data_IF_123610768198
#
_entry.id   IF_123610768198
#
_cell.length_a   1.000
_cell.length_b   1.000
_cell.length_c   1.000
_cell.angle_alpha   90.00
_cell.angle_beta   90.00
_cell.angle_gamma   90.00
#
_symmetry.space_group_name_H-M   'P 1'
#
loop_
_entity.id
_entity.type
_entity.pdbx_description
1 polymer ?
#
# COMPACT_ATOMS: atom_id res chain seq x y z
N UNK A 1 -1.20 21.76 -3.06
CA UNK A 1 -1.48 20.35 -2.44
C UNK A 1 -2.79 20.56 -1.45
N UNK A 2 -3.53 21.17 -1.94
CA UNK A 2 -5.40 21.39 -1.90
C UNK A 2 -5.94 20.13 -2.03
N UNK A 3 -6.03 19.07 -0.90
CA UNK A 3 -6.90 17.80 -0.98
C UNK A 3 -6.42 17.01 -0.46
N UNK A 4 -5.14 16.26 -0.56
CA UNK A 4 -4.69 15.27 0.30
C UNK A 4 -4.62 15.41 2.14
N UNK A 5 -5.65 14.48 2.31
CA UNK A 5 -5.62 14.41 3.75
C UNK A 5 -5.61 13.21 4.32
N UNK A 6 -4.57 13.00 5.29
CA UNK A 6 -4.15 12.04 6.39
C UNK A 6 -5.32 11.76 7.28
N UNK A 7 -6.09 10.95 8.05
CA UNK A 7 -7.23 10.68 8.43
C UNK A 7 -6.36 10.33 9.85
N UNK A 8 -6.91 11.10 10.83
CA UNK A 8 -6.37 10.74 12.05
C UNK A 8 -7.20 9.48 12.83
N UNK A 9 -6.72 8.73 13.49
CA UNK A 9 -7.15 7.18 13.96
C UNK A 9 -7.86 7.77 15.42
N UNK A 10 -9.42 8.20 15.23
CA UNK A 10 -9.59 8.38 16.42
C UNK A 10 -10.39 7.23 17.49
N UNK A 11 -10.01 7.20 18.52
CA UNK A 11 -10.63 6.43 19.36
C UNK A 11 -11.94 6.24 19.96
N UNK A 12 -13.04 5.81 20.20
CA UNK A 12 -14.11 5.73 21.07
C UNK A 12 -13.93 4.36 22.00
N UNK A 13 -13.24 4.53 22.82
CA UNK A 13 -13.33 3.51 23.69
C UNK A 13 -12.40 2.57 23.25
N UNK A 14 -13.14 1.69 23.34
CA UNK A 14 -11.64 -0.06 22.66
C UNK A 14 -12.14 0.42 20.71
N UNK A 15 -12.75 0.88 20.18
CA UNK A 15 -13.02 0.78 19.05
C UNK A 15 -11.92 1.88 17.99
N UNK A 16 -11.67 1.47 17.39
CA UNK A 16 -10.42 2.42 16.32
C UNK A 16 -11.74 2.59 15.07
N UNK A 17 -12.28 4.42 15.12
CA UNK A 17 -12.99 4.50 14.06
C UNK A 17 -12.20 5.15 12.71
N UNK A 18 -11.88 4.63 11.57
CA UNK A 18 -12.06 5.29 10.85
C UNK A 18 -13.17 5.64 9.56
N UNK A 19 -12.56 6.81 8.99
CA UNK A 19 -13.47 7.75 8.31
C UNK A 19 -13.93 6.80 7.24
N UNK A 20 -14.73 6.49 6.35
CA UNK A 20 -15.21 5.51 5.49
C UNK A 20 -15.18 6.45 4.67
N UNK A 21 -14.36 7.46 4.00
CA UNK A 21 -13.93 8.44 2.73
C UNK A 21 -13.08 8.65 1.65
N UNK A 22 -12.82 7.40 1.32
CA UNK A 22 -11.29 7.36 0.42
C UNK A 22 -11.21 8.69 -0.66
N UNK A 23 -12.54 9.15 -1.35
CA UNK A 23 -12.14 9.99 -2.35
C UNK A 23 -11.45 11.12 -1.53
N UNK A 24 -11.71 11.42 -0.02
CA UNK A 24 -10.99 12.42 0.76
C UNK A 24 -9.64 12.09 1.31
N UNK A 25 -9.62 11.04 1.89
CA UNK A 25 -8.38 10.08 2.57
C UNK A 25 -7.79 8.95 1.66
N UNK A 26 -5.99 9.64 1.42
CA UNK A 26 -5.50 8.88 0.34
C UNK A 26 -5.05 7.80 0.86
N UNK A 27 -4.81 7.69 2.94
CA UNK A 27 -4.62 6.46 3.28
C UNK A 27 -5.74 5.20 2.45
N UNK A 28 -7.55 5.40 2.76
CA UNK A 28 -8.48 5.00 2.68
C UNK A 28 -8.52 4.36 1.15
N UNK A 29 -7.83 5.75 0.37
CA UNK A 29 -8.17 5.19 -1.07
C UNK A 29 -6.88 4.16 -1.63
N UNK A 30 -5.50 4.10 -0.77
CA UNK A 30 -4.67 3.72 -1.15
C UNK A 30 -4.19 2.24 -0.71
N UNK A 31 -4.46 2.16 0.46
CA UNK A 31 -4.31 0.63 1.19
C UNK A 31 -5.54 0.30 1.86
N UNK A 32 -6.96 0.75 1.47
CA UNK A 32 -8.16 0.65 1.26
C UNK A 32 -8.64 0.43 2.56
N UNK A 33 -9.91 0.28 3.05
CA UNK A 33 -10.59 0.22 4.32
C UNK A 33 -12.05 -1.06 4.44
N UNK A 34 -12.24 -1.27 5.47
CA UNK A 34 -13.63 -1.83 6.41
C UNK A 34 -14.07 -0.95 6.71
N UNK A 35 -15.38 -0.74 6.66
CA UNK A 35 -16.52 -0.65 7.43
C UNK A 35 -17.81 -0.81 8.00
N UNK A 36 -17.76 -1.79 8.94
CA UNK A 36 -19.26 -2.69 9.13
C UNK A 36 -20.29 -1.83 9.63
N UNK A 37 -21.16 -1.15 8.86
CA UNK A 37 -22.35 -0.13 9.40
C UNK A 37 -23.61 -0.63 8.92
N UNK A 38 -25.03 -0.59 9.72
CA UNK A 38 -26.36 -1.06 9.54
C UNK A 38 -26.79 0.45 8.99
N UNK A 39 -27.62 0.17 7.93
CA UNK A 39 -28.45 0.48 7.83
C UNK A 39 -30.06 0.31 8.49
N UNK A 40 -30.50 1.96 8.96
CA UNK A 40 -31.83 1.57 9.37
C UNK A 40 -33.12 2.41 9.27
N UNK A 41 -33.88 1.71 8.38
CA UNK A 41 -35.04 2.58 7.94
C UNK A 41 -36.36 2.52 8.60
N UNK A 42 -37.46 3.50 8.85
CA UNK A 42 -38.54 3.37 8.78
C UNK A 42 -39.55 2.49 8.57
N UNK A 43 -40.72 2.04 8.76
CA UNK A 43 -41.52 0.85 8.58
C UNK A 43 -42.35 2.02 7.47
N UNK A 44 -42.38 2.76 7.05
CA UNK A 44 -42.86 3.41 5.86
C UNK A 44 -41.93 3.40 4.39
N UNK A 45 -40.98 3.84 4.77
CA UNK A 45 -39.47 3.04 3.93
C UNK A 45 -39.55 2.19 3.23
N UNK A 46 -39.68 1.09 4.32
CA UNK A 46 -39.79 -0.37 4.23
C UNK A 46 -40.87 -0.59 3.27
N UNK A 47 -42.11 -0.44 3.15
CA UNK A 47 -42.96 -0.57 2.58
C UNK A 47 -42.96 -0.39 1.16
N UNK A 48 -42.63 0.67 0.97
CA UNK A 48 -42.21 1.16 -0.22
C UNK A 48 -40.83 0.94 -1.35
N UNK A 49 -40.55 -0.54 -0.67
CA UNK A 49 -39.28 -1.56 -1.39
C UNK A 49 -40.04 -2.05 -2.04
N UNK A 50 -39.03 -2.58 -2.77
CA UNK A 50 -39.46 -4.18 -3.96
C UNK A 50 -39.64 -5.36 -3.00
N UNK A 51 -39.89 -6.65 -3.28
CA UNK A 51 -39.91 -7.65 -2.67
C UNK A 51 -38.43 -8.16 -2.39
N UNK A 52 -37.40 -7.79 -3.31
CA UNK A 52 -35.77 -8.34 -3.19
C UNK A 52 -35.20 -7.56 -2.30
N UNK A 53 -35.56 -6.32 -2.48
CA UNK A 53 -34.85 -5.30 -1.07
C UNK A 53 -35.12 -5.85 0.07
N UNK A 54 -36.49 -5.85 0.37
CA UNK A 54 -37.05 -6.12 1.73
C UNK A 54 -36.56 -7.56 1.95
N UNK A 55 -36.25 -8.43 1.76
CA UNK A 55 -35.63 -9.52 1.95
C UNK A 55 -34.19 -9.12 2.75
N UNK A 56 -33.43 -8.29 2.08
CA UNK A 56 -31.97 -7.43 2.68
C UNK A 56 -32.20 -7.06 4.09
N UNK A 57 -33.66 -6.80 4.74
CA UNK A 57 -33.91 -6.08 6.05
C UNK A 57 -34.55 -6.87 6.64
N UNK A 58 -33.93 -6.84 8.33
CA UNK A 58 -34.33 -7.76 9.49
C UNK A 58 -34.97 -6.65 9.88
N UNK A 59 -36.30 -6.93 10.58
CA UNK A 59 -37.08 -6.19 11.29
C UNK A 59 -36.73 -6.40 12.72
N UNK A 60 -36.83 -5.01 13.66
CA UNK A 60 -36.34 -4.92 14.66
C UNK A 60 -37.17 -3.74 15.43
N UNK A 61 -38.74 -4.33 16.36
CA UNK A 61 -39.47 -3.34 17.07
C UNK A 61 -39.42 -2.22 16.20
N UNK A 62 -40.19 -2.27 14.79
CA UNK A 62 -40.46 -1.15 14.35
C UNK A 62 -39.55 -0.26 13.45
N UNK A 63 -38.41 -0.63 13.16
CA UNK A 63 -37.53 -0.80 12.97
C UNK A 63 -36.95 -1.75 11.69
N UNK A 64 -36.70 -1.59 10.78
CA UNK A 64 -35.76 -2.52 9.45
C UNK A 64 -34.28 -2.00 9.04
N UNK A 65 -33.74 -3.28 9.49
CA UNK A 65 -32.40 -3.04 9.63
C UNK A 65 -31.38 -3.90 8.57
N UNK A 66 -30.54 -3.65 7.62
CA UNK A 66 -29.65 -4.62 7.08
C UNK A 66 -28.44 -3.79 7.64
N UNK A 67 -27.42 -4.88 7.23
CA UNK A 67 -25.97 -4.81 7.21
C UNK A 67 -25.50 -4.30 5.84
N UNK A 68 -24.76 -3.30 6.07
CA UNK A 68 -24.13 -2.10 5.14
C UNK A 68 -22.91 -2.43 5.36
N UNK A 69 -21.95 -3.05 4.71
CA UNK A 69 -20.74 -3.28 4.38
C UNK A 69 -19.84 -2.59 4.03
N UNK A 70 -19.06 -1.73 4.02
CA UNK A 70 -17.92 -0.94 2.90
C UNK A 70 -16.85 -1.35 2.96
N UNK A 71 -16.76 -2.02 1.76
CA UNK A 71 -14.73 -2.48 1.57
C UNK A 71 -14.58 -1.93 0.60
N UNK A 72 -13.16 -1.64 0.52
CA UNK A 72 -12.42 -1.11 -0.80
C UNK A 72 -10.99 -2.21 -0.52
N UNK A 73 -10.56 -2.38 -1.52
CA UNK A 73 -9.39 -2.95 -2.00
C UNK A 73 -8.29 -2.11 -1.99
N UNK A 74 -6.85 -2.44 -1.39
CA UNK A 74 -6.15 -1.44 -1.60
C UNK A 74 -5.89 -1.40 -3.05
N UNK A 75 -5.12 -0.42 -3.42
CA UNK A 75 -4.83 -0.04 -4.40
C UNK A 75 -3.25 -0.09 -4.80
N UNK A 76 -2.67 -0.31 -3.97
CA UNK A 76 -1.43 -0.46 -2.92
C UNK A 76 -0.99 -1.70 -2.26
N UNK A 77 -0.87 -2.41 -2.92
CA UNK A 77 -0.54 -3.92 -1.75
C UNK A 77 1.17 -4.04 -1.67
N UNK A 78 1.29 -4.10 -0.36
CA UNK A 78 2.40 -4.36 0.20
C UNK A 78 2.75 -5.90 0.60
N UNK A 79 3.64 -6.80 0.24
CA UNK A 79 3.56 -8.20 1.61
C UNK A 79 4.64 -8.42 2.54
N UNK A 80 4.14 -9.05 3.55
CA UNK A 80 5.07 -8.92 4.60
C UNK A 80 6.30 -9.04 4.36
N UNK A 81 7.60 -7.64 5.07
CA UNK A 81 9.29 -7.40 4.62
C UNK A 81 9.17 -9.25 5.51
N UNK A 82 10.60 -9.52 4.99
CA UNK A 82 11.24 -10.76 5.11
C UNK A 82 12.84 -10.45 5.30
N UNK A 83 13.13 -11.07 6.36
CA UNK A 83 14.48 -11.34 6.35
C UNK A 83 15.51 -12.26 5.67
N UNK A 84 16.16 -11.77 4.75
CA UNK A 84 17.05 -12.84 3.84
C UNK A 84 18.06 -13.41 4.29
N UNK A 85 18.42 -12.69 5.41
CA UNK A 85 19.92 -14.15 6.18
C UNK A 85 19.71 -14.47 7.37
N UNK A 86 18.33 -14.91 7.74
CA UNK A 86 17.79 -15.66 8.32
C UNK A 86 18.67 -15.12 10.35
N UNK A 87 18.90 -14.07 10.55
CA UNK A 87 19.22 -13.20 11.50
C UNK A 87 18.75 -14.12 12.55
N UNK A 88 19.61 -13.98 13.74
CA UNK A 88 19.12 -14.34 14.86
C UNK A 88 18.64 -13.48 15.78
N UNK A 89 16.89 -13.51 16.47
CA UNK A 89 16.76 -13.33 17.73
C UNK A 89 16.92 -12.85 18.59
N UNK A 90 17.48 -11.84 19.16
CA UNK A 90 17.85 -11.55 20.42
C UNK A 90 17.08 -11.00 21.40
N UNK A 91 16.88 -11.94 22.54
CA UNK A 91 16.02 -11.60 23.61
C UNK A 91 16.34 -10.72 25.12
N UNK A 92 16.34 -9.56 25.33
CA UNK A 92 16.17 -8.68 26.28
C UNK A 92 15.24 -8.55 27.22
N UNK A 93 15.28 -8.32 28.59
CA UNK A 93 14.49 -8.21 29.47
C UNK A 93 14.92 -7.04 30.11
N UNK A 94 13.83 -6.25 30.09
CA UNK A 94 13.36 -5.30 30.91
C UNK A 94 12.37 -4.94 32.56
N UNK A 95 12.46 -4.12 32.90
CA UNK A 95 11.65 -3.86 34.06
C UNK A 95 10.68 -2.56 33.83
N UNK A 96 9.58 -2.41 33.60
CA UNK A 96 8.85 -1.22 33.94
C UNK A 96 8.63 -0.77 34.86
N UNK A 97 8.83 0.06 35.88
CA UNK A 97 8.43 0.39 37.65
C UNK A 97 7.00 1.42 37.05
N UNK A 98 5.75 0.50 37.72
CA UNK A 98 4.89 1.38 38.00
C UNK A 98 4.55 1.70 39.57
N UNK A 99 3.97 2.81 39.94
CA UNK A 99 4.05 3.57 41.07
C UNK A 99 4.50 2.32 42.21
N UNK A 100 3.48 1.50 42.42
CA UNK A 100 3.82 0.73 43.44
C UNK A 100 3.70 -1.01 42.83
N UNK A 101 4.04 -1.32 41.71
CA UNK A 101 4.48 -2.68 40.98
C UNK A 101 5.48 -2.81 39.68
N UNK A 102 6.73 -3.47 39.89
CA UNK A 102 7.53 -3.69 38.85
C UNK A 102 6.91 -5.02 37.96
N UNK A 103 6.73 -4.63 36.46
CA UNK A 103 6.36 -5.19 35.42
C UNK A 103 7.22 -5.70 34.65
N UNK A 104 8.09 -6.94 34.53
CA UNK A 104 8.90 -7.37 33.70
C UNK A 104 8.66 -7.40 31.91
N UNK A 105 9.21 -7.06 31.29
CA UNK A 105 8.85 -6.93 29.79
C UNK A 105 10.08 -7.95 29.08
N UNK A 106 9.56 -8.71 27.74
CA UNK A 106 10.16 -9.18 26.96
C UNK A 106 10.39 -8.68 25.76
N UNK A 107 11.36 -7.71 25.37
CA UNK A 107 11.42 -7.32 23.89
C UNK A 107 12.21 -8.48 23.27
N UNK A 108 12.11 -8.19 21.92
CA UNK A 108 12.83 -9.56 21.12
C UNK A 108 13.17 -8.55 19.87
N UNK A 109 14.41 -8.57 19.51
CA UNK A 109 14.99 -7.27 18.23
C UNK A 109 15.93 -8.52 17.24
N UNK A 110 15.80 -8.27 16.35
CA UNK A 110 16.64 -9.15 15.46
C UNK A 110 16.97 -7.75 14.41
N UNK A 111 18.01 -8.03 13.66
CA UNK A 111 19.21 -7.24 12.52
C UNK A 111 19.22 -7.80 11.08
N UNK A 112 18.50 -7.49 10.27
CA UNK A 112 19.06 -8.58 8.82
C UNK A 112 18.47 -7.21 8.09
N UNK A 113 18.70 -7.40 6.60
CA UNK A 113 18.48 -6.83 5.77
C UNK A 113 17.15 -7.67 4.93
N UNK A 114 16.28 -6.33 5.02
CA UNK A 114 14.80 -6.91 4.61
C UNK A 114 14.52 -6.53 3.09
N UNK A 115 13.50 -7.47 2.69
CA UNK A 115 13.14 -7.63 1.50
C UNK A 115 11.48 -7.83 1.16
N UNK A 116 10.69 -6.66 0.27
CA UNK A 116 9.47 -6.70 1.00
C UNK A 116 9.15 -6.84 -1.10
N UNK A 117 8.07 -6.92 -1.05
CA UNK A 117 7.18 -6.79 -2.83
C UNK A 117 5.98 -5.96 -2.42
N UNK A 118 5.87 -4.43 -3.27
CA UNK A 118 4.65 -4.14 -3.45
C UNK A 118 4.31 -4.20 -5.31
N UNK A 119 2.86 -4.32 -5.29
CA UNK A 119 1.89 -3.92 -6.13
C UNK A 119 1.29 -2.70 -6.24
N UNK A 120 1.06 -1.81 -7.12
CA UNK A 120 0.62 -0.59 -6.81
C UNK A 120 -0.76 -0.88 -8.39
N UNK A 121 -2.36 -0.95 -8.38
CA UNK A 121 -2.52 -0.79 -9.23
C UNK A 121 -3.27 0.17 -9.75
N UNK A 122 -3.05 0.90 -10.53
CA UNK A 122 -2.86 2.46 -11.15
C UNK A 122 -4.27 2.76 -11.42
N UNK A 123 -5.21 1.57 -12.20
CA UNK A 123 -6.07 1.51 -12.57
C UNK A 123 -7.27 2.43 -11.61
N UNK A 124 -7.16 1.31 -10.35
CA UNK A 124 -8.23 1.21 -9.16
C UNK A 124 -7.63 2.71 -8.36
N UNK A 125 -6.55 2.70 -8.75
CA UNK A 125 -6.26 4.50 -7.44
C UNK A 125 -6.63 5.23 -8.19
N UNK A 126 -8.22 5.98 -6.76
CA UNK A 126 -8.64 7.40 -7.03
C UNK A 126 -9.84 7.07 -7.54
N UNK A 127 -10.37 5.97 -8.50
CA UNK A 127 -11.42 5.55 -8.41
C UNK A 127 -12.37 4.68 -7.63
N UNK A 128 -13.83 5.36 -7.87
CA UNK A 128 -14.86 4.56 -6.76
C UNK A 128 -15.66 3.98 -6.78
N UNK A 129 -16.43 3.11 -6.36
CA UNK A 129 -17.35 2.25 -6.81
C UNK A 129 -18.83 3.12 -5.72
N UNK A 130 -19.20 3.35 -6.80
CA UNK A 130 -20.63 4.15 -6.03
C UNK A 130 -21.97 3.41 -6.74
N UNK A 131 -22.45 2.61 -5.83
CA UNK A 131 -23.93 1.50 -6.25
C UNK A 131 -24.66 1.89 -4.93
N UNK A 132 -25.56 1.53 -4.86
CA UNK A 132 -26.50 1.35 -4.02
C UNK A 132 -27.01 -0.12 -3.76
N UNK A 133 -26.63 -1.10 -4.52
CA UNK A 133 -26.84 -2.42 -4.62
C UNK A 133 -25.38 -3.17 -3.57
N UNK A 134 -26.00 -4.15 -2.78
CA UNK A 134 -25.03 -4.61 -1.76
C UNK A 134 -24.06 -5.61 -2.06
N UNK A 135 -23.23 -4.70 -3.07
CA UNK A 135 -22.09 -5.31 -3.65
C UNK A 135 -21.01 -5.62 -2.37
N UNK A 136 -19.92 -6.70 -2.25
CA UNK A 136 -19.17 -6.97 -1.55
C UNK A 136 -18.36 -5.94 -1.39
N UNK A 137 -18.19 -4.81 -2.59
CA UNK A 137 -16.85 -3.94 -2.56
C UNK A 137 -17.58 -2.41 -2.86
N UNK A 138 -18.27 -1.95 -2.11
CA UNK A 138 -18.91 -0.31 -2.49
C UNK A 138 -18.07 0.44 -1.71
N UNK A 139 -17.73 1.63 -2.20
CA UNK A 139 -16.94 2.65 -1.27
C UNK A 139 -18.01 3.68 -0.96
N UNK A 140 -19.12 3.71 -1.51
CA UNK A 140 -20.27 4.92 -1.48
C UNK A 140 -21.52 4.32 -2.02
N UNK A 141 -22.67 4.81 -1.58
CA UNK A 141 -23.86 4.59 -1.87
C UNK A 141 -24.35 5.96 -2.93
N UNK A 142 -25.47 6.16 -3.84
CA UNK A 142 -25.75 6.37 -4.50
C UNK A 142 -25.69 8.39 -3.71
N UNK A 143 -26.75 8.16 -2.67
CA UNK A 143 -27.12 9.18 -1.69
C UNK A 143 -25.97 9.57 -1.45
N UNK A 144 -25.26 8.96 -0.69
CA UNK A 144 -23.81 9.57 0.21
C UNK A 144 -22.93 10.24 -1.17
N UNK A 145 -22.68 9.58 -2.19
CA UNK A 145 -21.81 10.37 -3.54
C UNK A 145 -22.20 11.80 -3.86
N UNK A 146 -23.85 12.06 -3.86
CA UNK A 146 -24.07 13.36 -4.30
C UNK A 146 -24.30 14.00 -3.05
N UNK A 147 -24.42 13.67 -1.82
CA UNK A 147 -24.49 14.72 -0.31
C UNK A 147 -22.85 15.23 -0.20
N UNK A 148 -21.93 14.19 -0.75
CA UNK A 148 -20.34 14.41 -0.41
C UNK A 148 -19.88 15.07 -1.97
N UNK A 149 -20.39 15.56 -2.64
CA UNK A 149 -19.87 15.48 -4.48
C UNK A 149 -19.04 14.67 -4.56
N UNK A 150 -18.91 13.47 -4.65
CA UNK A 150 -18.12 12.57 -5.07
C UNK A 150 -18.41 11.56 -6.40
N UNK A 151 -17.46 11.91 -7.30
CA UNK A 151 -17.35 11.19 -8.13
C UNK A 151 -16.72 10.37 -9.05
N UNK A 152 -17.09 9.04 -9.47
CA UNK A 152 -16.85 7.95 -9.77
C UNK A 152 -14.99 7.78 -9.47
N UNK A 153 -14.28 8.71 -10.46
CA UNK A 153 -13.37 9.43 -10.60
C UNK A 153 -12.29 10.26 -10.38
N UNK A 154 -11.38 10.68 -9.28
CA UNK A 154 -10.54 11.70 -9.31
C UNK A 154 -10.51 12.63 -10.36
N UNK A 155 -9.93 13.84 -10.46
CA UNK A 155 -9.25 14.42 -12.34
C UNK A 155 -7.66 13.37 -12.12
N UNK A 156 -6.92 13.25 -12.95
CA UNK A 156 -5.48 12.70 -13.61
C UNK A 156 -4.97 13.19 -12.78
N UNK A 157 -4.67 14.77 -12.19
CA UNK A 157 -3.44 15.35 -11.32
C UNK A 157 -3.89 14.84 -10.22
N UNK A 158 -4.98 14.66 -9.53
CA UNK A 158 -5.16 14.28 -7.86
C UNK A 158 -4.73 12.81 -8.13
N UNK A 159 -5.17 12.13 -8.74
CA UNK A 159 -4.80 10.49 -9.23
C UNK A 159 -3.01 10.37 -9.62
N UNK A 160 -2.74 10.98 -10.05
CA UNK A 160 -1.25 10.95 -10.09
C UNK A 160 -0.68 11.81 -8.54
N UNK A 161 -0.79 12.57 -8.08
CA UNK A 161 -0.77 13.16 -6.89
C UNK A 161 -0.60 12.16 -5.62
N UNK A 162 -1.69 11.43 -5.60
CA UNK A 162 -1.97 10.50 -5.01
C UNK A 162 -0.92 9.59 -4.77
N UNK A 163 -0.90 8.52 -6.37
CA UNK A 163 0.43 7.50 -6.64
C UNK A 163 1.85 8.18 -6.40
N UNK A 164 2.18 9.38 -6.89
CA UNK A 164 3.13 9.82 -6.40
C UNK A 164 3.51 9.94 -4.50
N UNK A 165 2.70 10.42 -3.98
CA UNK A 165 2.94 10.69 -2.40
C UNK A 165 3.14 9.57 -1.57
N UNK A 166 2.10 7.99 -2.28
CA UNK A 166 2.52 6.82 -1.67
C UNK A 166 3.68 6.27 -2.07
N UNK A 167 4.54 6.55 -3.10
CA UNK A 167 5.96 5.87 -3.75
C UNK A 167 6.63 6.81 -2.74
N UNK A 168 6.40 8.43 -2.67
CA UNK A 168 7.23 8.57 -2.08
C UNK A 168 7.85 8.45 -0.19
N UNK A 169 6.07 8.09 -0.17
CA UNK A 169 6.09 7.68 1.49
C UNK A 169 7.25 6.56 0.89
N UNK A 170 7.42 5.08 0.61
CA UNK A 170 7.70 4.30 0.72
C UNK A 170 9.46 4.60 0.50
N UNK A 171 9.35 5.34 -0.48
CA UNK A 171 10.75 6.20 -0.97
C UNK A 171 12.01 6.82 0.36
N UNK A 172 10.95 7.59 1.00
CA UNK A 172 11.40 8.30 1.96
C UNK A 172 11.02 7.55 3.78
N UNK A 173 10.28 6.27 3.11
CA UNK A 173 10.34 5.53 4.81
C UNK A 173 10.73 5.57 6.03
N UNK A 174 10.12 6.17 7.31
CA UNK A 174 10.70 6.50 8.04
C UNK A 174 9.66 6.01 9.25
N UNK A 175 10.26 5.07 10.37
CA UNK A 175 9.51 4.81 11.31
C UNK A 175 9.88 5.53 12.64
N UNK A 176 8.64 5.38 13.08
CA UNK A 176 9.33 5.89 14.79
C UNK A 176 9.29 5.16 15.76
N UNK A 177 8.86 3.83 15.97
CA UNK A 177 8.91 2.88 17.03
C UNK A 177 10.21 2.46 16.85
N UNK A 178 11.03 2.44 18.17
CA UNK A 178 11.92 1.99 19.26
C UNK A 178 13.36 2.79 18.12
N UNK A 179 13.17 3.73 17.58
CA UNK A 179 14.10 4.84 17.00
C UNK A 179 14.94 5.42 18.22
N UNK A 180 14.48 5.78 19.34
CA UNK A 180 15.03 5.90 20.41
C UNK A 180 16.43 5.24 21.20
N UNK A 181 16.24 3.68 20.49
CA UNK A 181 17.62 2.90 21.14
C UNK A 181 17.90 2.16 19.96
N UNK A 182 17.51 2.22 18.66
CA UNK A 182 18.13 1.05 17.49
C UNK A 182 18.72 2.66 16.37
N UNK A 183 18.04 3.79 16.34
CA UNK A 183 18.36 4.73 15.37
C UNK A 183 18.50 4.07 13.83
N UNK A 184 17.33 3.05 13.48
CA UNK A 184 17.69 2.23 12.39
C UNK A 184 17.34 3.44 11.03
N UNK A 185 18.19 2.69 9.68
CA UNK A 185 17.66 3.55 8.62
C UNK A 185 16.59 2.23 7.73
N UNK A 186 15.44 3.02 7.16
CA UNK A 186 14.53 2.36 6.98
C UNK A 186 14.38 2.25 5.87
N UNK A 187 14.82 3.21 5.00
CA UNK A 187 14.54 3.92 3.59
C UNK A 187 15.14 2.89 2.78
N UNK A 188 14.54 2.10 1.74
CA UNK A 188 15.16 1.22 0.58
C UNK A 188 16.37 1.68 0.40
N UNK A 189 17.02 0.75 0.09
CA UNK A 189 18.79 0.66 -0.18
C UNK A 189 18.64 0.20 -1.80
N UNK A 190 18.08 -0.83 -2.41
CA UNK A 190 17.74 -1.58 -3.94
C UNK A 190 16.16 -1.07 -3.95
N UNK A 191 15.66 -0.99 -5.14
CA UNK A 191 14.67 -0.67 -5.50
C UNK A 191 14.93 -1.36 -7.12
N UNK A 192 13.32 -1.84 -7.16
CA UNK A 192 13.49 -2.13 -9.12
C UNK A 192 11.62 -1.94 -8.83
N UNK A 193 11.48 -0.86 -10.15
CA UNK A 193 10.16 -0.50 -10.55
C UNK A 193 9.70 -0.87 -12.13
N UNK A 194 8.76 -1.47 -12.77
CA UNK A 194 8.46 -1.14 -13.92
C UNK A 194 6.75 -1.38 -13.57
N UNK A 195 6.33 -1.43 -14.77
CA UNK A 195 4.69 -1.37 -14.89
C UNK A 195 4.51 -2.42 -16.12
N UNK A 196 3.62 -3.46 -15.51
CA UNK A 196 2.87 -4.37 -16.03
C UNK A 196 1.87 -4.24 -16.48
N UNK A 197 0.76 -4.97 -17.72
CA UNK A 197 -0.62 -5.42 -18.14
C UNK A 197 -1.52 -6.00 -17.02
N UNK A 198 -0.49 -6.90 -16.24
CA UNK A 198 -1.77 -7.92 -15.10
C UNK A 198 -0.58 -7.59 -13.65
N UNK A 199 -1.29 -7.89 -13.11
CA UNK A 199 -1.11 -8.08 -11.23
C UNK A 199 -0.38 -8.89 -10.86
N UNK A 200 0.35 -9.55 -11.62
CA UNK A 200 1.52 -10.39 -11.59
C UNK A 200 2.79 -9.55 -10.52
N UNK A 201 3.20 -10.39 -9.62
CA UNK A 201 4.74 -9.84 -9.01
C UNK A 201 6.32 -10.54 -9.67
N UNK A 202 6.04 -10.00 -10.81
CA UNK A 202 7.47 -10.87 -11.87
C UNK A 202 8.86 -10.64 -11.31
N UNK A 203 9.02 -9.41 -10.41
CA UNK A 203 9.47 -9.11 -9.78
C UNK A 203 10.53 -10.10 -8.44
N UNK A 204 10.03 -10.95 -7.86
CA UNK A 204 9.65 -12.12 -6.44
C UNK A 204 10.80 -12.64 -7.05
N UNK A 205 12.00 -12.40 -5.64
CA UNK A 205 13.17 -13.42 -5.50
C UNK A 205 14.53 -12.98 -6.61
N UNK A 206 14.24 -11.97 -7.01
CA UNK A 206 14.86 -11.30 -7.85
C UNK A 206 16.41 -10.24 -6.95
N UNK A 207 15.69 -10.04 -5.16
CA UNK A 207 16.81 -9.79 -4.42
C UNK A 207 16.79 -10.84 -3.13
N UNK A 208 17.94 -10.86 -2.98
CA UNK A 208 18.21 -12.09 -2.06
C UNK A 208 19.31 -12.10 -1.47
N UNK A 209 19.51 -12.60 -0.41
CA UNK A 209 21.01 -12.65 0.21
C UNK A 209 22.41 -12.49 -0.26
N UNK A 210 22.89 -12.64 -1.68
CA UNK A 210 23.58 -13.00 -2.76
C UNK A 210 23.10 -11.77 -3.43
N UNK A 211 22.69 -10.88 -3.24
CA UNK A 211 22.89 -9.82 -4.29
C UNK A 211 21.41 -9.43 -4.87
N UNK A 212 21.37 -8.68 -6.07
CA UNK A 212 20.50 -9.15 -7.23
C UNK A 212 20.84 -9.92 -8.01
N UNK A 213 19.51 -10.97 -8.77
CA UNK A 213 19.60 -12.04 -9.61
C UNK A 213 19.63 -10.87 -10.80
N UNK A 214 20.68 -11.04 -11.17
CA UNK A 214 20.88 -10.44 -12.65
C UNK A 214 19.91 -11.30 -13.96
N UNK A 215 20.36 -12.74 -13.72
CA UNK A 215 19.97 -13.43 -14.63
C UNK A 215 18.74 -13.53 -14.64
N UNK A 216 18.05 -13.63 -13.42
CA UNK A 216 16.36 -13.68 -13.41
C UNK A 216 15.89 -12.31 -13.41
N UNK A 217 16.47 -11.52 -13.31
CA UNK A 217 16.03 -10.06 -14.25
C UNK A 217 16.12 -10.04 -15.58
N UNK A 218 17.02 -10.34 -16.44
CA UNK A 218 17.15 -10.99 -17.90
C UNK A 218 15.97 -11.59 -18.15
N UNK A 219 15.22 -12.85 -17.78
CA UNK A 219 14.55 -13.65 -17.95
C UNK A 219 13.01 -12.63 -17.71
N UNK A 220 12.76 -11.72 -16.55
CA UNK A 220 11.94 -11.24 -16.62
C UNK A 220 11.57 -10.43 -17.41
N UNK A 221 12.72 -9.56 -18.23
CA UNK A 221 12.74 -8.39 -19.22
C UNK A 221 12.12 -9.35 -20.53
N UNK A 222 12.99 -10.43 -21.00
CA UNK A 222 12.35 -11.34 -21.88
C UNK A 222 11.20 -11.77 -21.75
N UNK A 223 10.76 -12.74 -21.29
CA UNK A 223 9.74 -13.29 -20.60
C UNK A 223 8.17 -12.86 -20.43
N UNK A 224 8.38 -11.31 -20.26
CA UNK A 224 7.25 -10.39 -19.96
C UNK A 224 7.74 -9.29 -20.62
N UNK A 225 8.17 -9.11 -21.98
CA UNK A 225 8.66 -8.19 -22.69
C UNK A 225 6.57 -7.16 -23.38
N UNK A 226 6.17 -8.52 -23.45
CA UNK A 226 4.97 -8.12 -24.13
C UNK A 226 4.09 -7.69 -23.32
N UNK A 227 4.06 -7.98 -21.85
CA UNK A 227 3.27 -7.71 -20.61
C UNK A 227 3.42 -6.02 -20.08
N UNK A 228 4.75 -5.48 -20.74
CA UNK A 228 5.62 -4.35 -20.11
C UNK A 228 5.17 -3.11 -20.63
N UNK A 229 4.71 -2.11 -19.86
CA UNK A 229 4.26 -0.99 -20.30
C UNK A 229 4.95 0.21 -20.28
N UNK A 230 6.43 0.10 -19.54
CA UNK A 230 7.16 0.92 -19.34
C UNK A 230 9.03 0.40 -19.20
N UNK A 231 10.05 0.90 -19.82
CA UNK A 231 11.06 0.85 -18.55
C UNK A 231 11.07 0.13 -17.23
N UNK A 232 11.97 -0.46 -17.04
CA UNK A 232 12.04 -1.19 -15.70
C UNK A 232 13.73 0.52 -15.15
N UNK A 233 12.96 0.67 -13.99
CA UNK A 233 14.46 1.55 -12.85
C UNK A 233 14.95 0.55 -11.76
N UNK A 234 16.15 1.07 -11.90
CA UNK A 234 16.52 0.25 -10.87
C UNK A 234 17.65 0.91 -9.95
N UNK A 235 17.25 1.19 -8.49
CA UNK A 235 17.74 2.25 -8.41
C UNK A 235 18.74 1.79 -6.58
N UNK A 236 20.13 1.49 -6.74
CA UNK A 236 20.89 1.09 -5.98
C UNK A 236 21.45 1.91 -5.47
N UNK A 237 21.85 2.26 -3.57
CA UNK A 237 22.67 2.88 -3.04
C UNK A 237 23.78 2.39 -2.33
N UNK A 238 25.20 3.21 -2.79
CA UNK A 238 26.15 3.07 -1.96
C UNK A 238 26.51 2.55 -0.60
N UNK A 239 25.60 3.31 0.26
CA UNK A 239 25.42 2.74 1.80
C UNK A 239 24.71 1.32 2.37
N UNK A 240 24.69 0.78 1.23
CA UNK A 240 24.43 -0.99 1.85
C UNK A 240 26.15 -1.49 2.46
N UNK A 241 25.31 -2.31 4.10
CA UNK A 241 26.42 -3.21 4.61
C UNK A 241 26.58 -3.95 4.21
N UNK A 242 26.32 -4.47 3.22
CA UNK A 242 26.23 -6.19 2.94
C UNK A 242 26.93 -5.79 1.93
N UNK A 243 28.01 -7.16 1.63
CA UNK A 243 29.55 -7.43 1.19
C UNK A 243 28.90 -7.63 -0.43
N UNK A 244 27.62 -8.58 -0.27
CA UNK A 244 27.23 -9.17 -1.51
C UNK A 244 26.04 -8.63 -2.48
N UNK A 245 26.56 -7.03 -1.71
CA UNK A 245 25.61 -6.07 -2.63
C UNK A 245 26.79 -4.45 -2.96
N UNK A 246 27.98 -4.97 -2.67
CA UNK A 246 29.25 -4.25 -2.91
C UNK A 246 29.15 -3.53 -4.40
N UNK A 247 29.25 -4.25 -5.22
CA UNK A 247 29.58 -4.14 -6.73
C UNK A 247 28.30 -4.94 -8.06
N UNK A 248 26.90 -4.47 -6.91
CA UNK A 248 25.62 -4.81 -7.80
C UNK A 248 25.40 -3.80 -8.84
N UNK A 249 25.31 -2.71 -8.22
CA UNK A 249 25.18 -1.49 -9.45
C UNK A 249 26.38 -1.24 -10.40
N UNK A 250 27.62 -1.73 -10.18
CA UNK A 250 28.48 -2.02 -11.54
C UNK A 250 28.40 -3.06 -12.25
N UNK A 251 27.90 -4.25 -11.80
CA UNK A 251 27.68 -5.17 -12.33
C UNK A 251 26.13 -5.61 -13.13
N UNK A 252 25.37 -4.74 -12.84
CA UNK A 252 23.97 -4.45 -13.10
C UNK A 252 24.40 -3.35 -14.56
N UNK A 253 25.08 -2.58 -14.38
CA UNK A 253 25.56 -1.27 -15.10
C UNK A 253 25.99 -2.11 -16.54
N UNK A 254 27.11 -3.00 -16.21
CA UNK A 254 27.89 -3.94 -17.17
C UNK A 254 26.73 -5.12 -18.09
N UNK A 255 25.88 -5.67 -17.35
CA UNK A 255 25.14 -6.69 -17.63
C UNK A 255 23.92 -5.85 -18.44
N UNK A 256 23.35 -4.48 -18.29
CA UNK A 256 22.00 -3.91 -18.96
C UNK A 256 23.17 -2.73 -20.32
N UNK A 257 24.22 -2.87 -20.18
CA UNK A 257 24.77 -1.69 -20.94
C UNK A 257 24.10 -1.12 -22.36
N UNK A 258 23.46 -2.38 -22.84
CA UNK A 258 23.01 -2.39 -24.41
C UNK A 258 21.62 -2.20 -24.10
N UNK A 259 20.93 -2.14 -22.88
CA UNK A 259 19.63 -2.07 -23.02
C UNK A 259 18.80 -1.15 -22.28
N UNK A 260 18.38 -0.76 -23.45
CA UNK A 260 17.28 0.63 -23.67
C UNK A 260 16.54 0.49 -22.79
N UNK A 261 15.61 -0.31 -21.93
CA UNK A 261 14.86 -0.93 -21.42
C UNK A 261 14.85 -0.61 -19.47
N UNK A 262 16.12 -0.59 -19.22
CA UNK A 262 16.46 -0.49 -18.07
C UNK A 262 17.22 0.72 -17.63
N UNK A 263 16.36 1.11 -16.45
CA UNK A 263 17.70 1.90 -16.34
C UNK A 263 18.40 2.25 -14.88
N UNK A 264 19.49 2.20 -14.16
CA UNK A 264 19.94 1.83 -13.63
C UNK A 264 20.56 3.32 -12.34
N UNK A 265 20.53 3.46 -11.63
CA UNK A 265 21.21 4.68 -10.89
C UNK A 265 20.49 5.08 -9.29
N UNK A 266 20.25 5.81 -8.37
CA UNK A 266 20.75 5.66 -7.25
C UNK A 266 19.05 5.65 -7.10
N UNK A 267 18.69 5.02 -6.06
CA UNK A 267 17.37 4.30 -5.20
C UNK A 267 16.39 6.27 -5.86
N UNK A 268 16.93 7.48 -5.74
CA UNK A 268 16.12 8.37 -5.83
C UNK A 268 15.91 8.82 -7.37
N UNK A 269 16.98 8.43 -8.18
CA UNK A 269 16.99 8.32 -9.95
C UNK A 269 15.64 7.31 -10.12
N UNK A 270 15.76 6.17 -9.52
CA UNK A 270 14.70 5.44 -9.72
C UNK A 270 13.08 5.42 -9.65
N UNK A 271 13.16 6.05 -8.65
CA UNK A 271 11.73 6.70 -8.41
C UNK A 271 11.41 8.21 -9.21
N UNK A 272 12.32 8.93 -9.20
CA UNK A 272 12.09 10.65 -9.92
C UNK A 272 11.67 9.88 -11.41
N UNK A 273 12.74 9.02 -12.03
CA UNK A 273 12.17 8.49 -13.26
C UNK A 273 11.32 7.95 -13.87
N UNK A 274 10.31 6.84 -12.62
CA UNK A 274 9.35 6.59 -12.81
C UNK A 274 8.27 7.32 -12.80
N UNK A 275 8.23 8.39 -12.14
CA UNK A 275 7.29 8.90 -11.28
C UNK A 275 7.15 10.09 -12.57
N UNK A 276 8.07 10.13 -13.53
CA UNK A 276 8.17 11.34 -14.61
C UNK A 276 7.35 10.81 -15.61
N UNK A 277 7.56 9.20 -15.98
CA UNK A 277 7.46 8.16 -17.22
C UNK A 277 5.33 8.14 -16.54
N UNK A 278 5.10 7.89 -15.32
CA UNK A 278 4.03 8.25 -14.93
C UNK A 278 3.11 9.15 -15.59
N UNK A 279 3.94 10.58 -14.69
CA UNK A 279 3.45 11.55 -14.82
C UNK A 279 3.06 12.14 -16.86
N UNK A 280 3.74 11.39 -17.77
CA UNK A 280 3.57 11.20 -19.44
C UNK A 280 2.17 10.87 -19.75
N UNK A 281 1.80 9.46 -19.29
CA UNK A 281 1.26 8.60 -19.47
C UNK A 281 -0.36 8.41 -19.17
N UNK A 282 0.13 9.23 -18.08
CA UNK A 282 -1.69 8.98 -16.82
C UNK A 282 -2.52 10.57 -17.76
#
# INVERSE_FOLDING_TARGET
MKGMKFQHIKRNGSQVVSASHPARFLNEDVFGMMLASKEEISEEEYNKLDDEMKKLYKSNKKKYTRNVTKKRKASFMLNGIIGVNRGRVNKEFGICKAENESMPYKLETYSDMLVGLGNLNINETAKFNISDEATEFRDYSIKEAEVLGVEEELSKEDKFNRIKTALQGLQYLSLKSNQSNYLTDTMPKVVILGEYKWGNNVFQGLINKDGVNIKGLEEVIEEYDNFRNSKIWIGVSNRILNKNFENVKEDLEEAFKDCDDVVIGSVKNAFDGYLEYLKETM
#
